data_IF_407263446691
#
_entry.id   IF_407263446691
#
_cell.length_a   1.000
_cell.length_b   1.000
_cell.length_c   1.000
_cell.angle_alpha   90.00
_cell.angle_beta   90.00
_cell.angle_gamma   90.00
#
_symmetry.space_group_name_H-M   'P 1'
#
loop_
_entity.id
_entity.type
_entity.pdbx_description
1 polymer ?
#
# COMPACT_ATOMS: atom_id res chain seq x y z
N UNK A 1 -14.91 -16.43 3.63
CA UNK A 1 -14.32 -15.82 3.84
C UNK A 1 -14.54 -14.16 4.15
N UNK A 2 -15.32 -13.90 5.19
CA UNK A 2 -15.50 -12.74 5.90
C UNK A 2 -15.10 -11.53 6.04
N UNK A 3 -14.62 -12.12 7.54
CA UNK A 3 -13.93 -11.06 8.65
C UNK A 3 -12.12 -11.26 8.41
N UNK A 4 -11.46 -12.55 8.60
CA UNK A 4 -10.22 -12.17 8.58
C UNK A 4 -9.23 -11.99 7.56
N UNK A 5 -9.63 -12.23 5.99
CA UNK A 5 -9.22 -11.36 5.07
C UNK A 5 -9.65 -10.01 5.30
N UNK A 6 -10.62 -9.74 5.15
CA UNK A 6 -11.08 -7.57 5.52
C UNK A 6 -10.24 -7.32 6.24
N UNK A 7 -9.72 -7.55 8.18
CA UNK A 7 -8.76 -7.24 8.87
C UNK A 7 -7.84 -7.66 8.16
N UNK A 8 -7.44 -8.62 7.54
CA UNK A 8 -5.87 -8.37 6.71
C UNK A 8 -5.60 -7.32 5.86
N UNK A 9 -6.28 -7.04 5.25
CA UNK A 9 -6.71 -6.22 4.53
C UNK A 9 -6.42 -4.37 4.97
N UNK A 10 -7.07 -4.85 6.16
CA UNK A 10 -7.27 -2.97 7.02
C UNK A 10 -6.08 -3.01 7.55
N UNK A 11 -5.29 -4.00 8.05
CA UNK A 11 -4.15 -4.04 9.00
C UNK A 11 -3.17 -3.51 7.92
N UNK A 12 -2.89 -3.97 6.85
CA UNK A 12 -2.12 -4.00 5.94
C UNK A 12 -2.34 -2.70 5.00
N UNK A 13 -3.20 -2.44 4.92
CA UNK A 13 -3.78 -0.97 4.59
C UNK A 13 -3.43 0.52 5.41
N UNK A 14 -3.78 -0.15 7.01
CA UNK A 14 -3.43 1.20 8.20
C UNK A 14 -1.63 0.80 8.04
N UNK A 15 -0.85 -0.31 7.85
CA UNK A 15 0.45 -0.72 8.26
C UNK A 15 1.16 0.09 6.70
N UNK A 16 0.93 0.31 6.07
CA UNK A 16 1.52 1.01 4.49
C UNK A 16 1.04 2.36 4.73
N UNK A 17 -0.18 3.23 5.10
CA UNK A 17 0.06 4.33 5.17
C UNK A 17 0.55 4.95 6.15
N UNK A 18 0.82 4.14 7.19
CA UNK A 18 1.60 5.16 8.15
C UNK A 18 3.16 4.99 7.58
N UNK A 19 3.21 4.20 6.66
CA UNK A 19 5.00 4.49 6.04
C UNK A 19 4.79 5.57 5.08
N UNK A 20 3.82 5.46 4.28
CA UNK A 20 3.44 6.68 3.19
C UNK A 20 3.09 8.15 4.32
N UNK A 21 3.12 8.27 5.45
CA UNK A 21 3.26 9.55 6.06
C UNK A 21 4.57 9.77 6.66
N UNK A 22 5.65 8.87 6.65
CA UNK A 22 7.06 8.78 7.20
C UNK A 22 7.09 9.58 6.20
N UNK A 23 7.49 8.81 4.96
CA UNK A 23 7.94 9.19 3.47
C UNK A 23 7.30 11.37 3.11
N UNK A 24 6.18 11.62 3.30
CA UNK A 24 5.29 12.71 3.53
C UNK A 24 6.49 13.59 4.30
N UNK A 25 6.23 13.06 6.25
CA UNK A 25 7.08 13.79 6.84
C UNK A 25 8.01 13.93 6.10
N UNK A 26 9.12 13.26 5.91
CA UNK A 26 10.39 13.38 5.48
C UNK A 26 10.88 14.73 4.52
N UNK A 27 9.64 14.52 3.14
CA UNK A 27 9.37 15.68 2.51
C UNK A 27 9.41 17.19 2.95
N UNK A 28 8.39 17.06 4.28
CA UNK A 28 8.10 18.38 4.34
C UNK A 28 9.40 18.91 5.23
N UNK A 29 9.87 17.98 6.33
CA UNK A 29 10.72 18.08 7.25
C UNK A 29 12.11 18.52 6.29
N UNK A 30 12.05 18.22 5.09
CA UNK A 30 13.59 18.49 3.87
C UNK A 30 13.08 19.98 2.96
N UNK A 31 12.29 20.36 3.14
CA UNK A 31 11.73 21.39 1.71
C UNK A 31 12.53 22.73 1.69
N UNK A 32 12.86 23.09 3.14
CA UNK A 32 14.75 23.93 3.04
C UNK A 32 15.97 23.54 2.50
N UNK A 33 15.55 22.29 2.72
CA UNK A 33 17.54 21.65 1.84
C UNK A 33 17.79 21.17 0.76
N UNK A 34 18.66 22.54 0.42
CA UNK A 34 19.25 22.74 -0.99
C UNK A 34 19.82 21.44 -1.33
N UNK A 35 19.36 21.22 -2.13
CA UNK A 35 20.00 19.51 -2.99
C UNK A 35 18.96 18.47 -2.60
N UNK A 36 18.07 18.69 -2.00
CA UNK A 36 17.09 17.56 -1.38
C UNK A 36 16.40 17.16 -2.46
N UNK A 37 16.13 15.73 -2.80
CA UNK A 37 15.27 15.09 -3.28
C UNK A 37 13.79 14.32 -2.76
N UNK A 38 12.81 14.80 -3.58
CA UNK A 38 11.28 14.37 -2.98
C UNK A 38 11.49 12.52 -3.00
N UNK A 39 10.73 12.40 -2.25
CA UNK A 39 10.45 10.66 -2.58
C UNK A 39 8.90 10.78 -2.00
N UNK A 40 8.30 9.56 -2.81
CA UNK A 40 7.18 9.40 -3.06
C UNK A 40 6.23 8.03 -2.59
N UNK A 41 5.85 8.31 -1.97
CA UNK A 41 5.01 6.58 -1.30
C UNK A 41 4.49 5.73 -2.99
N UNK A 42 4.56 4.83 -3.17
CA UNK A 42 3.36 4.07 -3.96
C UNK A 42 3.21 3.35 -3.66
N UNK A 43 2.11 2.86 -3.77
CA UNK A 43 1.25 1.74 -3.34
C UNK A 43 0.90 0.46 -4.13
N UNK A 44 1.21 -0.91 -4.21
CA UNK A 44 1.06 -2.08 -4.49
C UNK A 44 -0.07 -3.17 -4.12
N UNK A 45 -0.60 -3.95 -4.75
CA UNK A 45 -1.78 -4.92 -4.30
C UNK A 45 -0.55 -6.14 -3.65
N UNK A 46 -0.54 -6.71 -2.83
CA UNK A 46 0.19 -8.16 -2.31
C UNK A 46 -0.13 -8.77 -2.65
N UNK A 47 -1.40 -9.62 -3.30
CA UNK A 47 -1.92 -10.35 -3.85
C UNK A 47 -3.09 -10.49 -4.82
N UNK A 48 -2.84 -10.41 -6.06
CA UNK A 48 -4.57 -10.52 -6.59
C UNK A 48 -4.48 -11.92 -7.26
N UNK A 49 -4.43 -12.84 -6.73
CA UNK A 49 -5.24 -14.30 -6.57
C UNK A 49 -6.16 -14.45 -7.73
N UNK A 50 -6.35 -14.07 -8.88
CA UNK A 50 -7.30 -14.96 -10.11
C UNK A 50 -8.00 -16.45 -9.28
N UNK A 51 -8.92 -16.46 -9.01
CA UNK A 51 -9.13 -17.76 -8.87
C UNK A 51 -9.37 -18.36 -10.10
N UNK A 52 -8.54 -19.04 -10.57
CA UNK A 52 -8.64 -19.45 -12.15
C UNK A 52 -9.82 -20.40 -12.10
N UNK A 53 -10.92 -20.13 -12.65
CA UNK A 53 -12.24 -21.44 -12.22
C UNK A 53 -13.49 -20.18 -12.73
N UNK A 54 -13.51 -19.87 -14.20
CA UNK A 54 -14.72 -19.78 -14.68
C UNK A 54 -15.06 -18.15 -14.72
N UNK A 55 -16.13 -17.97 -15.72
CA UNK A 55 -16.15 -16.65 -16.07
C UNK A 55 -17.33 -15.54 -14.81
N UNK A 56 -16.35 -14.84 -14.15
CA UNK A 56 -16.58 -14.37 -13.56
C UNK A 56 -15.24 -13.83 -12.00
N UNK A 57 -14.67 -12.97 -12.92
CA UNK A 57 -13.45 -12.53 -12.17
C UNK A 57 -13.93 -12.24 -10.54
N UNK A 58 -14.36 -13.09 -9.33
CA UNK A 58 -14.16 -12.12 -7.74
C UNK A 58 -13.05 -12.54 -7.58
N UNK A 59 -11.75 -11.10 -7.96
CA UNK A 59 -10.46 -11.00 -7.65
C UNK A 59 -10.75 -10.27 -6.03
N UNK A 60 -10.29 -11.09 -5.33
CA UNK A 60 -10.42 -10.78 -3.44
C UNK A 60 -9.00 -10.23 -3.89
N UNK A 61 -8.89 -9.02 -3.48
CA UNK A 61 -7.88 -8.38 -3.05
C UNK A 61 -7.15 -8.47 -1.84
N UNK A 62 -6.07 -9.24 -1.83
CA UNK A 62 -5.56 -9.55 -0.23
C UNK A 62 -4.83 -8.24 0.65
N UNK A 63 -4.40 -7.55 0.33
CA UNK A 63 -3.83 -6.35 1.33
C UNK A 63 -3.29 -5.64 0.09
N UNK A 64 -2.40 -4.40 0.82
CA UNK A 64 -1.84 -3.56 -0.22
C UNK A 64 -0.33 -3.68 1.17
N UNK A 65 0.63 -3.32 -0.26
CA UNK A 65 2.07 -2.58 0.07
C UNK A 65 2.65 -1.51 -0.76
N UNK A 66 3.76 -0.91 -0.01
CA UNK A 66 4.38 -0.19 -0.07
C UNK A 66 5.62 -0.31 -1.41
N UNK A 67 5.55 -0.58 -2.37
CA UNK A 67 6.80 -0.60 -3.50
C UNK A 67 7.76 -0.18 -3.41
N UNK A 68 7.77 1.35 -3.51
CA UNK A 68 9.17 2.32 -3.68
C UNK A 68 8.61 3.39 -2.64
N UNK A 69 9.64 4.03 -2.21
CA UNK A 69 9.97 5.44 -1.59
C UNK A 69 10.92 6.74 -2.23
#
# INVERSE_FOLDING_TARGET
MGILTSMFTAVTGLSSYGNAMGVIGNNIANVGTAGFKSSRATFSDLISSSMAGGAGSDQIGLGVYLNDV
#
